data_IF_247419260563
#
_entry.id   IF_247419260563
#
_cell.length_a   1.000
_cell.length_b   1.000
_cell.length_c   1.000
_cell.angle_alpha   90.00
_cell.angle_beta   90.00
_cell.angle_gamma   90.00
#
_symmetry.space_group_name_H-M   'P 1'
#
loop_
_entity.id
_entity.type
_entity.pdbx_description
1 polymer ?
#
# COMPACT_ATOMS: atom_id res chain seq x y z
N UNK A 1 -35.97 21.57 10.42
CA UNK A 1 -35.53 21.22 9.20
C UNK A 1 -33.70 20.93 9.24
N UNK A 2 -33.34 19.76 9.35
CA UNK A 2 -32.15 19.24 9.54
C UNK A 2 -31.10 19.30 8.20
N UNK A 3 -30.16 19.94 8.07
CA UNK A 3 -29.10 19.83 6.74
C UNK A 3 -28.35 18.37 7.85
N UNK A 4 -28.58 17.73 6.75
CA UNK A 4 -27.44 16.31 7.04
C UNK A 4 -26.08 16.22 6.48
N UNK A 5 -25.01 17.53 6.62
CA UNK A 5 -23.66 17.27 6.08
C UNK A 5 -23.47 15.84 6.38
N UNK A 6 -23.37 15.69 4.95
CA UNK A 6 -22.03 14.85 4.73
C UNK A 6 -20.74 15.38 4.88
N UNK A 7 -19.98 14.66 5.50
CA UNK A 7 -18.79 14.41 6.18
C UNK A 7 -18.14 13.58 5.26
N UNK A 8 -17.61 13.80 4.14
CA UNK A 8 -16.78 12.71 3.49
C UNK A 8 -15.57 12.85 4.72
N UNK A 9 -15.25 11.43 5.06
CA UNK A 9 -14.04 11.36 6.09
C UNK A 9 -13.25 11.26 4.58
N UNK A 10 -12.09 12.22 4.85
CA UNK A 10 -10.92 12.11 4.33
C UNK A 10 -9.77 11.65 4.71
N UNK A 11 -9.72 10.18 3.67
CA UNK A 11 -8.55 9.56 4.51
C UNK A 11 -7.47 9.90 2.89
N UNK A 12 -6.46 11.18 3.67
CA UNK A 12 -5.42 11.40 3.11
C UNK A 12 -4.86 9.87 2.89
N UNK A 13 -4.55 9.58 1.39
CA UNK A 13 -3.67 8.75 0.84
C UNK A 13 -2.43 9.28 0.85
N UNK A 14 -1.21 8.96 1.51
CA UNK A 14 -0.05 9.47 0.84
C UNK A 14 0.36 9.05 -0.43
N UNK A 15 0.23 9.92 -1.83
CA UNK A 15 1.40 9.72 -2.85
C UNK A 15 2.60 9.56 -2.57
N UNK A 16 2.75 8.70 -2.48
CA UNK A 16 4.47 8.11 -2.71
C UNK A 16 4.47 6.90 -4.05
N UNK A 17 4.24 7.63 -5.37
CA UNK A 17 4.53 6.76 -6.64
C UNK A 17 6.12 7.37 -7.47
N UNK A 18 6.75 6.14 -6.67
CA UNK A 18 7.96 5.80 -7.31
C UNK A 18 7.57 5.18 -8.33
N UNK A 19 7.43 5.76 -9.64
CA UNK A 19 7.17 5.00 -11.01
C UNK A 19 8.12 4.31 -11.30
N UNK A 20 8.59 3.30 -10.89
CA UNK A 20 8.71 2.00 -11.96
C UNK A 20 7.51 1.73 -12.73
N UNK A 21 7.50 1.65 -14.14
CA UNK A 21 6.59 1.20 -15.00
C UNK A 21 6.79 -0.23 -14.91
N UNK A 22 6.93 -1.31 -14.08
CA UNK A 22 6.66 -2.41 -13.87
C UNK A 22 6.63 -2.63 -12.80
N UNK A 23 5.41 -3.90 -12.77
CA UNK A 23 5.09 -4.81 -11.79
C UNK A 23 6.04 -5.19 -11.11
N UNK A 24 5.89 -5.91 -9.42
CA UNK A 24 6.47 -6.09 -8.27
C UNK A 24 7.64 -7.86 -9.09
N UNK A 25 8.75 -7.76 -8.74
CA UNK A 25 9.30 -8.92 -9.54
C UNK A 25 9.80 -9.84 -8.24
N UNK A 26 9.78 -11.54 -8.41
CA UNK A 26 9.60 -12.03 -6.84
C UNK A 26 11.13 -11.72 -6.03
N UNK A 27 12.32 -11.73 -6.63
CA UNK A 27 13.19 -10.97 -6.28
C UNK A 27 13.29 -9.41 -4.97
N UNK A 28 12.37 -8.38 -5.96
CA UNK A 28 11.60 -7.52 -5.12
C UNK A 28 10.96 -7.79 -3.71
N UNK A 29 9.98 -8.95 -4.06
CA UNK A 29 9.48 -9.34 -2.94
C UNK A 29 9.73 -9.69 -2.08
N UNK A 30 10.87 -10.89 -2.12
CA UNK A 30 12.05 -11.51 -1.09
C UNK A 30 12.51 -11.11 -0.48
N UNK A 31 13.77 -9.84 -1.14
CA UNK A 31 14.54 -8.84 -0.56
C UNK A 31 13.62 -8.00 0.37
N UNK A 32 12.26 -7.13 -0.07
CA UNK A 32 11.16 -6.65 1.12
C UNK A 32 11.50 -7.23 2.50
N UNK A 33 10.95 -8.94 2.35
CA UNK A 33 10.37 -9.46 3.33
C UNK A 33 12.34 -9.63 4.11
N UNK A 34 13.33 -9.91 4.05
CA UNK A 34 14.73 -10.05 4.31
C UNK A 34 14.80 -8.92 5.07
N UNK A 35 14.70 -7.83 3.99
CA UNK A 35 14.86 -6.29 4.99
C UNK A 35 13.82 -5.82 6.20
N UNK A 36 12.63 -6.52 5.85
CA UNK A 36 11.45 -6.48 6.97
C UNK A 36 11.65 -7.00 8.21
N UNK A 37 12.06 -8.31 8.22
CA UNK A 37 12.80 -9.31 9.28
C UNK A 37 14.25 -8.69 9.45
N UNK A 38 15.01 -8.18 9.26
CA UNK A 38 16.58 -7.79 10.00
C UNK A 38 16.06 -6.59 10.27
N UNK A 39 14.86 -5.50 10.06
CA UNK A 39 14.23 -4.22 10.42
C UNK A 39 14.02 -4.70 11.63
N UNK A 40 13.30 -5.96 12.11
CA UNK A 40 12.36 -6.06 13.42
C UNK A 40 13.43 -6.86 14.03
N UNK A 41 14.67 -7.37 13.44
CA UNK A 41 15.80 -7.96 14.18
C UNK A 41 16.22 -6.82 15.30
N UNK A 42 16.09 -5.46 14.48
CA UNK A 42 17.08 -4.53 16.23
C UNK A 42 16.58 -4.65 17.43
N UNK A 43 17.31 -5.03 18.11
CA UNK A 43 17.05 -5.14 19.47
C UNK A 43 17.23 -3.67 20.31
N UNK A 44 16.42 -3.32 21.30
CA UNK A 44 16.68 -2.37 21.70
C UNK A 44 18.07 -2.41 22.91
N UNK A 45 18.91 -2.16 22.44
CA UNK A 45 19.68 -1.75 24.33
C UNK A 45 19.70 -0.67 24.62
N UNK A 46 19.80 -1.19 26.42
CA UNK A 46 19.03 0.05 26.83
C UNK A 46 19.79 1.48 27.18
N UNK A 47 18.42 2.32 26.70
CA UNK A 47 19.33 4.32 26.65
C UNK A 47 19.23 4.51 25.13
N UNK A 48 19.49 3.86 24.14
CA UNK A 48 19.58 4.04 22.90
C UNK A 48 18.69 3.77 21.34
N UNK A 49 17.69 4.93 22.15
CA UNK A 49 16.52 5.02 21.54
C UNK A 49 16.53 6.14 19.45
N UNK A 50 17.96 6.46 20.18
CA UNK A 50 18.76 7.19 18.62
C UNK A 50 19.41 6.17 17.63
N UNK A 51 20.15 5.21 18.40
CA UNK A 51 20.88 4.23 17.23
C UNK A 51 20.25 3.05 17.16
N UNK A 52 18.81 2.88 17.52
CA UNK A 52 17.82 1.51 17.03
C UNK A 52 17.47 2.14 15.75
N UNK A 53 17.09 3.61 15.63
CA UNK A 53 16.37 3.91 14.41
C UNK A 53 17.60 3.91 13.68
N UNK A 54 18.62 4.61 13.58
CA UNK A 54 20.10 4.46 12.72
C UNK A 54 20.67 3.07 12.09
N UNK A 55 20.67 1.94 13.22
CA UNK A 55 20.69 0.55 12.78
C UNK A 55 19.69 0.04 11.94
N UNK A 56 18.29 0.50 12.72
CA UNK A 56 17.18 0.19 11.53
C UNK A 56 17.37 0.83 9.74
N UNK A 57 17.52 1.91 10.08
CA UNK A 57 17.88 2.40 8.71
C UNK A 57 19.36 1.75 7.91
N UNK A 58 20.40 1.56 8.76
CA UNK A 58 21.28 1.02 8.29
C UNK A 58 21.18 -0.41 7.47
N UNK A 59 19.94 -1.08 8.10
CA UNK A 59 19.35 -2.25 7.25
C UNK A 59 18.58 -2.37 6.21
N UNK A 60 17.61 -0.96 5.70
CA UNK A 60 17.37 -0.63 5.09
C UNK A 60 18.23 -0.27 3.82
N UNK A 61 19.27 0.17 4.27
CA UNK A 61 20.36 1.09 3.00
C UNK A 61 21.04 -0.15 2.70
N UNK A 62 21.64 -1.15 3.47
CA UNK A 62 22.31 -2.45 3.30
C UNK A 62 21.36 -3.14 2.44
N UNK A 63 20.05 -3.35 2.31
CA UNK A 63 19.53 -4.18 1.27
C UNK A 63 19.25 -3.48 0.05
N UNK A 64 20.03 -2.30 -0.63
CA UNK A 64 20.10 -1.44 -1.49
C UNK A 64 19.10 -0.65 -1.76
N UNK A 65 17.73 -0.35 -0.62
CA UNK A 65 16.55 1.41 -0.92
C UNK A 65 17.61 2.63 -0.66
N UNK A 66 17.17 2.95 -1.91
CA UNK A 66 17.81 4.53 -1.66
C UNK A 66 17.08 5.20 -0.49
N UNK A 67 16.54 4.79 0.15
CA UNK A 67 16.21 5.61 1.37
C UNK A 67 15.03 4.90 1.90
N UNK A 68 14.29 4.91 3.43
CA UNK A 68 13.55 4.41 4.62
C UNK A 68 12.32 4.34 3.63
N UNK A 69 12.20 5.93 3.10
CA UNK A 69 10.81 5.87 2.12
C UNK A 69 10.37 4.84 1.30
N UNK A 70 11.56 4.42 0.46
CA UNK A 70 11.52 4.19 -0.78
C UNK A 70 11.30 2.47 -0.10
N UNK A 71 11.51 2.38 0.71
CA UNK A 71 11.36 0.66 1.41
C UNK A 71 9.98 0.86 1.87
N UNK A 72 9.08 1.90 2.77
CA UNK A 72 8.36 2.22 2.86
C UNK A 72 6.97 1.83 2.20
N UNK A 73 7.21 2.68 0.98
CA UNK A 73 6.23 2.41 -0.47
C UNK A 73 6.27 1.35 -1.24
N UNK A 74 7.41 0.82 -1.49
CA UNK A 74 8.09 -0.79 -1.29
C UNK A 74 6.68 -1.69 -0.71
N UNK A 75 6.54 -1.92 0.88
CA UNK A 75 5.83 -2.16 1.67
C UNK A 75 4.45 -1.92 1.40
N UNK A 76 4.22 -0.71 0.95
CA UNK A 76 2.76 -0.54 0.88
C UNK A 76 2.39 -1.16 -0.65
N UNK A 77 2.82 -1.37 -1.28
CA UNK A 77 2.73 -2.29 -2.31
C UNK A 77 2.38 -3.50 -2.61
N UNK A 78 3.17 -4.36 -1.40
CA UNK A 78 3.14 -5.63 -1.38
C UNK A 78 1.62 -5.70 -0.45
N UNK A 79 1.66 -4.66 0.29
CA UNK A 79 0.27 -4.83 1.28
C UNK A 79 -0.56 -4.58 0.83
N UNK A 80 -1.19 -3.77 -0.34
CA UNK A 80 -2.28 -3.70 -1.21
C UNK A 80 -2.31 -4.84 -1.66
N UNK A 81 -1.31 -4.97 -2.49
CA UNK A 81 -1.71 -6.48 -3.65
C UNK A 81 -2.27 -7.79 -2.29
N UNK A 82 -1.67 -8.22 -1.40
CA UNK A 82 -1.83 -8.76 -0.31
C UNK A 82 -3.14 -8.77 -0.08
N UNK A 83 -3.73 -8.00 0.24
CA UNK A 83 -5.24 -7.35 0.69
C UNK A 83 -6.00 -7.64 -0.33
N UNK A 84 -5.71 -7.34 -1.83
CA UNK A 84 -6.50 -7.86 -2.92
C UNK A 84 -6.26 -9.14 -3.49
N UNK A 85 -5.66 -9.85 -3.07
CA UNK A 85 -5.95 -10.97 -3.28
C UNK A 85 -6.66 -11.92 -2.49
N UNK A 86 -6.48 -11.65 -1.15
CA UNK A 86 -7.28 -11.88 -0.30
C UNK A 86 -8.85 -11.77 -0.14
N UNK A 87 -9.37 -10.47 -0.61
CA UNK A 87 -10.38 -10.47 -1.09
C UNK A 87 -10.71 -9.44 -2.83
N UNK A 88 -10.65 -10.65 -3.50
CA UNK A 88 -10.80 -10.27 -5.13
C UNK A 88 -11.57 -9.57 -5.18
N UNK A 89 -11.72 -7.99 -5.51
CA UNK A 89 -11.95 -6.34 -5.76
C UNK A 89 -13.52 -7.05 -6.74
N UNK A 90 -14.76 -7.17 -5.88
CA UNK A 90 -15.83 -7.45 -6.71
C UNK A 90 -16.00 -5.86 -7.66
N UNK A 91 -15.33 -4.60 -7.26
CA UNK A 91 -15.33 -3.56 -7.35
C UNK A 91 -15.51 -2.64 -8.76
N UNK A 92 -14.59 -3.65 -9.67
CA UNK A 92 -13.99 -2.60 -10.54
C UNK A 92 -15.10 -2.24 -11.37
N UNK A 93 -16.41 -3.23 -12.10
CA UNK A 93 -17.41 -2.74 -12.80
C UNK A 93 -17.95 -1.02 -12.20
N UNK A 94 -18.30 -1.16 -10.31
CA UNK A 94 -19.20 -0.10 -9.56
C UNK A 94 -17.88 0.85 -9.81
N UNK A 95 -16.29 1.26 -9.98
CA UNK A 95 -15.56 1.80 -9.82
C UNK A 95 -15.88 3.08 -11.00
N UNK A 96 -16.04 2.02 -12.46
CA UNK A 96 -16.12 2.44 -13.59
C UNK A 96 -17.75 2.82 -13.49
N UNK A 97 -18.49 2.45 -12.91
CA UNK A 97 -19.82 2.96 -12.95
C UNK A 97 -19.93 4.74 -11.87
N UNK A 98 -19.09 4.87 -11.21
CA UNK A 98 -19.19 5.69 -10.05
C UNK A 98 -18.29 6.62 -11.04
N UNK A 99 -17.39 6.34 -11.93
CA UNK A 99 -17.20 7.47 -12.61
C UNK A 99 -17.83 8.08 -14.02
N UNK A 100 -18.68 7.79 -14.11
CA UNK A 100 -19.75 7.63 -15.52
C UNK A 100 -21.08 8.57 -14.38
N UNK A 101 -21.33 8.17 -13.61
CA UNK A 101 -22.14 8.66 -12.44
C UNK A 101 -21.66 10.24 -12.15
N UNK A 102 -20.47 10.64 -12.18
CA UNK A 102 -19.72 11.74 -11.36
C UNK A 102 -19.95 12.52 -12.91
N UNK A 103 -20.10 12.22 -13.81
CA UNK A 103 -20.11 12.80 -15.23
C UNK A 103 -21.40 13.43 -15.40
N UNK A 104 -22.10 12.72 -15.11
CA UNK A 104 -23.78 12.59 -15.61
C UNK A 104 -24.40 13.72 -14.27
N UNK A 105 -24.15 13.73 -13.55
CA UNK A 105 -24.36 14.79 -11.95
C UNK A 105 -23.45 16.33 -12.74
N UNK A 106 -22.44 16.16 -13.25
CA UNK A 106 -21.61 17.33 -13.54
C UNK A 106 -22.59 17.88 -14.96
N UNK A 107 -23.21 16.96 -15.71
CA UNK A 107 -23.99 16.75 -17.01
C UNK A 107 -25.41 18.10 -16.51
N UNK A 108 -25.76 17.33 -15.33
CA UNK A 108 -27.18 17.96 -15.04
C UNK A 108 -26.71 19.03 -14.39
N UNK A 109 -25.72 19.56 -14.20
CA UNK A 109 -25.27 20.72 -13.34
C UNK A 109 -25.94 21.01 -11.78
N UNK A 110 -25.67 19.02 -11.18
CA UNK A 110 -26.14 18.99 -9.99
C UNK A 110 -24.42 19.00 -9.21
N UNK A 111 -23.23 18.70 -9.42
CA UNK A 111 -21.77 19.08 -8.95
C UNK A 111 -21.24 20.50 -9.82
N UNK A 112 -20.36 21.01 -8.89
CA UNK A 112 -19.82 22.58 -9.58
C UNK A 112 -18.75 21.87 -10.11
N UNK A 113 -17.25 22.56 -10.73
CA UNK A 113 -16.39 22.48 -11.53
C UNK A 113 -15.44 21.74 -10.58
N UNK A 114 -15.12 22.15 -9.05
CA UNK A 114 -14.36 21.93 -8.54
C UNK A 114 -14.80 20.44 -7.52
N UNK A 115 -16.26 20.39 -7.26
CA UNK A 115 -16.62 19.45 -6.24
C UNK A 115 -16.40 17.75 -7.69
N UNK A 116 -16.54 18.40 -9.17
CA UNK A 116 -16.39 17.83 -10.17
C UNK A 116 -14.96 17.08 -10.55
N UNK A 117 -13.88 17.96 -10.29
CA UNK A 117 -12.54 17.52 -10.31
C UNK A 117 -11.97 16.55 -9.30
N UNK A 118 -12.34 17.19 -7.58
CA UNK A 118 -11.82 16.25 -6.72
C UNK A 118 -12.70 15.14 -6.80
N UNK A 119 -13.64 14.53 -7.33
CA UNK A 119 -14.49 13.36 -7.36
C UNK A 119 -13.92 12.44 -8.29
N UNK A 120 -13.31 13.51 -9.09
CA UNK A 120 -12.61 12.55 -10.41
C UNK A 120 -11.56 12.57 -10.36
N UNK A 121 -10.53 12.95 -9.62
CA UNK A 121 -9.08 13.07 -9.26
C UNK A 121 -8.88 11.95 -8.30
N UNK A 122 -10.06 11.62 -7.01
CA UNK A 122 -10.11 10.85 -6.45
C UNK A 122 -10.37 9.38 -6.65
N UNK A 123 -11.36 9.35 -7.75
CA UNK A 123 -11.48 7.79 -8.34
C UNK A 123 -10.50 7.61 -9.23
N UNK A 124 -10.19 8.21 -9.94
CA UNK A 124 -8.81 7.87 -10.76
C UNK A 124 -7.53 7.70 -10.28
N UNK A 125 -7.25 8.34 -8.92
CA UNK A 125 -6.16 7.71 -7.83
C UNK A 125 -6.53 6.18 -7.58
N UNK A 126 -7.62 6.09 -7.34
CA UNK A 126 -8.20 4.46 -6.61
C UNK A 126 -8.17 3.82 -7.78
N UNK A 127 -8.63 3.97 -8.96
CA UNK A 127 -8.30 3.10 -10.48
C UNK A 127 -6.73 3.00 -10.52
N UNK A 128 -5.93 3.96 -10.68
CA UNK A 128 -4.57 3.56 -11.29
C UNK A 128 -4.17 3.07 -9.45
N UNK A 129 -4.28 2.83 -8.51
CA UNK A 129 -3.53 2.27 -7.67
C UNK A 129 -3.95 0.62 -7.85
N UNK A 130 -5.26 0.57 -7.92
CA UNK A 130 -5.76 -0.98 -8.39
C UNK A 130 -5.17 -1.54 -9.88
N UNK A 131 -4.91 -0.59 -10.52
CA UNK A 131 -4.04 -1.27 -11.76
C UNK A 131 -2.41 -1.39 -11.80
N UNK A 132 -1.81 -0.58 -10.18
CA UNK A 132 -0.95 -0.44 -10.13
C UNK A 132 -0.89 -2.19 -8.91
N UNK A 133 -1.67 -2.23 -8.24
CA UNK A 133 -1.48 -3.42 -7.39
C UNK A 133 -2.16 -5.21 -8.40
N UNK A 134 -2.78 -4.73 -9.36
CA UNK A 134 -3.20 -5.88 -10.23
C UNK A 134 -1.27 -6.65 -10.82
N UNK A 135 -1.15 -5.35 -11.11
CA UNK A 135 0.37 -5.67 -12.22
C UNK A 135 1.50 -6.34 -10.39
N UNK A 136 1.51 -5.72 -9.17
CA UNK A 136 2.34 -6.66 -8.21
C UNK A 136 1.72 -8.23 -8.23
N UNK A 137 0.33 -8.34 -8.40
CA UNK A 137 -0.07 -9.24 -8.14
C UNK A 137 0.95 -10.84 -7.98
N UNK A 138 1.11 -11.05 -9.32
CA UNK A 138 2.18 -12.17 -9.44
C UNK A 138 2.95 -12.50 -8.83
N UNK A 139 3.49 -11.50 -8.34
CA UNK A 139 5.04 -11.88 -7.30
C UNK A 139 4.61 -12.03 -6.15
N UNK A 140 3.66 -11.37 -5.84
CA UNK A 140 3.13 -11.14 -4.39
C UNK A 140 2.25 -12.52 -3.87
N UNK A 141 1.58 -12.94 -5.25
CA UNK A 141 0.81 -13.89 -5.01
C UNK A 141 1.34 -15.68 -5.10
N UNK A 142 2.73 -15.52 -5.85
CA UNK A 142 3.87 -16.66 -5.82
C UNK A 142 4.68 -16.86 -4.40
N UNK A 143 4.48 -15.43 -3.12
CA UNK A 143 5.21 -15.64 -1.89
C UNK A 143 4.13 -15.35 -0.90
N UNK A 144 2.73 -15.62 -1.36
CA UNK A 144 1.60 -14.98 -0.10
C UNK A 144 1.78 -16.01 0.60
N UNK A 145 1.85 -16.90 0.50
CA UNK A 145 1.96 -18.27 2.00
C UNK A 145 3.39 -17.32 3.26
N UNK A 146 3.94 -16.89 2.54
CA UNK A 146 5.64 -16.54 3.29
C UNK A 146 5.40 -15.37 3.88
N UNK A 147 4.36 -14.21 2.80
CA UNK A 147 4.68 -13.04 3.43
C UNK A 147 3.28 -12.81 4.42
N UNK A 148 2.79 -14.32 4.86
CA UNK A 148 1.39 -14.14 5.93
C UNK A 148 2.26 -14.69 6.75
N UNK A 149 3.06 -15.65 6.71
CA UNK A 149 3.75 -16.69 7.62
C UNK A 149 4.84 -15.08 8.38
N UNK A 150 5.62 -14.29 7.38
CA UNK A 150 6.58 -13.36 7.59
C UNK A 150 5.34 -12.31 8.95
N UNK A 151 4.19 -11.84 8.60
CA UNK A 151 3.21 -11.29 8.92
C UNK A 151 2.19 -11.19 10.35
N UNK A 152 2.52 -12.87 10.39
CA UNK A 152 2.02 -13.45 12.18
C UNK A 152 3.15 -13.60 12.96
N UNK A 153 4.34 -13.80 12.19
CA UNK A 153 5.51 -13.61 13.10
C UNK A 153 5.93 -12.59 13.55
N UNK A 154 5.87 -11.08 13.23
CA UNK A 154 5.97 -9.65 13.37
C UNK A 154 4.67 -9.32 14.27
N UNK A 155 3.92 -10.02 13.91
CA UNK A 155 2.28 -9.81 14.84
C UNK A 155 2.62 -10.50 16.47
N UNK A 156 4.21 -11.34 16.59
CA UNK A 156 3.90 -12.26 17.85
C UNK A 156 3.06 -13.46 17.49
N UNK A 157 2.17 -13.81 16.70
CA UNK A 157 1.46 -15.01 16.94
C UNK A 157 1.95 -16.26 15.45
N UNK A 158 3.69 -15.88 15.83
CA UNK A 158 3.81 -17.26 15.23
C UNK A 158 5.55 -17.08 16.21
N UNK A 159 5.88 -18.42 16.91
CA UNK A 159 7.12 -18.27 17.82
C UNK A 159 8.69 -18.24 16.95
N UNK A 160 8.38 -18.39 15.72
CA UNK A 160 9.41 -18.43 15.07
C UNK A 160 9.21 -17.76 12.98
N UNK A 161 10.87 -17.06 12.82
CA UNK A 161 10.58 -16.27 11.65
C UNK A 161 10.24 -17.52 10.44
N UNK A 162 9.95 -17.53 8.82
CA UNK A 162 9.63 -18.07 8.22
C UNK A 162 11.17 -18.55 7.27
N UNK A 163 11.15 -20.16 6.76
CA UNK A 163 12.42 -20.57 6.20
C UNK A 163 12.74 -20.29 5.27
N UNK A 164 11.92 -19.49 4.38
CA UNK A 164 11.99 -19.10 2.96
C UNK A 164 13.55 -18.71 2.12
#
# INVERSE_FOLDING_TARGET
>A
MGSRGLMLALVAAPLLAMASGGGLSDQEVQRWMQTRLAVHAVQPSAGEGGQLVEAAQARVTSAGYSSVAAYRAHGLRIREAMTQLQRPDADVPALQQQLEQIKDLRAAGMLDQREYVDARDTLEAQRNQRRQSRRDWPAVEARLDDLLALQAYLDGRRDSPPAW
#
